data_IF_513745579365
#
_entry.id   IF_513745579365
#
_cell.length_a   1.000
_cell.length_b   1.000
_cell.length_c   1.000
_cell.angle_alpha   90.00
_cell.angle_beta   90.00
_cell.angle_gamma   90.00
#
_symmetry.space_group_name_H-M   'P 1'
#
loop_
_entity.id
_entity.type
_entity.pdbx_description
1 polymer ?
#
# COMPACT_ATOMS: atom_id res chain seq x y z
N UNK A 1 45.23 -7.74 72.69
CA UNK A 1 45.90 -6.68 72.04
C UNK A 1 47.33 -6.42 71.74
N UNK A 2 47.80 -6.80 70.48
CA UNK A 2 49.63 -6.76 70.31
C UNK A 2 50.07 -5.21 70.16
N UNK A 3 51.03 -4.90 70.66
CA UNK A 3 51.77 -3.46 70.60
C UNK A 3 51.90 -3.03 69.30
N UNK A 4 51.53 -4.31 68.52
CA UNK A 4 50.92 -3.53 66.91
C UNK A 4 49.77 -3.27 66.49
N UNK A 5 48.66 -3.47 66.58
CA UNK A 5 47.70 -3.50 66.77
C UNK A 5 47.17 -2.16 67.49
N UNK A 6 47.88 -1.08 68.45
CA UNK A 6 48.12 -0.16 69.24
C UNK A 6 48.69 1.02 67.99
N UNK A 7 49.97 0.51 67.44
CA UNK A 7 50.21 1.91 67.03
C UNK A 7 49.99 2.13 65.43
N UNK A 8 49.46 0.65 64.84
CA UNK A 8 48.36 0.36 63.92
C UNK A 8 47.26 1.85 63.76
N UNK A 9 46.38 1.31 65.13
CA UNK A 9 45.04 2.31 65.49
C UNK A 9 45.86 4.00 65.28
N UNK A 10 46.71 4.13 65.62
CA UNK A 10 47.17 5.52 65.69
C UNK A 10 47.77 5.86 64.55
N UNK A 11 48.18 5.46 64.00
CA UNK A 11 48.63 5.87 62.47
C UNK A 11 47.51 6.15 61.30
N UNK A 12 46.26 5.41 61.28
CA UNK A 12 45.23 5.51 60.36
C UNK A 12 44.39 6.57 61.10
N UNK A 13 43.88 7.18 62.56
CA UNK A 13 43.80 8.14 62.89
C UNK A 13 44.51 9.27 63.09
N UNK A 14 45.72 9.54 62.21
CA UNK A 14 46.76 10.63 61.52
C UNK A 14 46.16 10.77 60.44
N UNK A 15 46.45 9.91 59.40
CA UNK A 15 46.19 9.98 57.86
C UNK A 15 45.00 10.14 57.88
N UNK A 16 43.93 9.48 58.31
CA UNK A 16 42.43 10.65 58.63
C UNK A 16 42.24 11.61 58.77
N UNK A 17 43.24 12.20 59.97
CA UNK A 17 42.96 13.91 59.80
C UNK A 17 43.57 14.49 59.12
N UNK A 18 45.16 14.27 58.28
CA UNK A 18 45.87 15.10 57.45
C UNK A 18 44.86 14.65 55.93
N UNK A 19 44.07 14.02 55.59
CA UNK A 19 43.08 14.04 54.50
C UNK A 19 41.56 15.04 54.94
N UNK A 20 41.39 14.89 55.86
CA UNK A 20 40.41 16.14 56.41
C UNK A 20 40.31 17.47 56.19
N UNK A 21 41.60 17.41 56.65
CA UNK A 21 42.28 18.99 56.76
C UNK A 21 42.55 19.46 55.01
N UNK A 22 43.23 18.70 54.67
CA UNK A 22 42.97 18.74 52.52
C UNK A 22 41.77 18.97 52.37
N UNK A 23 40.21 18.26 52.37
CA UNK A 23 39.43 18.27 52.39
C UNK A 23 38.81 20.03 52.80
N UNK A 24 38.96 20.17 53.73
CA UNK A 24 38.50 21.79 54.35
C UNK A 24 39.34 22.79 54.23
N UNK A 25 40.50 22.44 53.53
CA UNK A 25 41.21 23.68 52.60
C UNK A 25 41.39 23.76 51.23
N UNK A 26 40.11 22.93 50.85
CA UNK A 26 39.76 22.71 48.82
C UNK A 26 40.72 22.53 48.21
N UNK A 27 41.19 21.37 49.05
CA UNK A 27 42.20 20.65 47.98
C UNK A 27 41.65 19.02 48.20
N UNK A 28 40.62 18.77 47.04
CA UNK A 28 40.32 17.75 47.20
C UNK A 28 40.36 16.62 46.27
N UNK A 29 41.76 17.00 45.49
CA UNK A 29 42.45 16.34 45.01
C UNK A 29 43.05 15.23 45.73
N UNK A 30 44.10 16.24 46.61
CA UNK A 30 45.23 16.00 47.84
C UNK A 30 44.46 14.95 48.82
N UNK A 31 42.83 15.03 49.22
CA UNK A 31 42.42 14.83 50.17
C UNK A 31 42.22 13.25 49.53
N UNK A 32 41.30 13.19 48.54
CA UNK A 32 41.11 11.80 47.80
C UNK A 32 42.40 10.62 47.96
N UNK A 33 43.02 11.00 47.63
CA UNK A 33 44.85 10.51 47.21
C UNK A 33 44.78 9.96 49.30
N UNK A 34 44.98 10.87 50.13
CA UNK A 34 45.29 10.99 51.53
C UNK A 34 44.29 9.76 51.97
N UNK A 35 42.65 9.86 52.08
CA UNK A 35 41.75 8.91 52.24
C UNK A 35 42.10 7.42 51.67
N UNK A 36 42.48 7.53 50.21
CA UNK A 36 42.81 5.97 49.92
C UNK A 36 44.16 5.51 50.65
N UNK A 37 45.49 6.12 50.88
CA UNK A 37 46.31 5.63 51.95
C UNK A 37 45.68 5.64 53.09
N UNK A 38 44.69 6.25 53.68
CA UNK A 38 44.47 5.70 54.97
C UNK A 38 43.16 4.45 54.88
N UNK A 39 42.96 3.90 53.80
CA UNK A 39 42.38 2.44 54.10
C UNK A 39 40.57 3.16 53.99
N UNK A 40 40.64 4.20 53.54
CA UNK A 40 39.08 5.13 53.52
C UNK A 40 38.54 4.65 52.54
N UNK A 41 38.08 4.33 51.42
CA UNK A 41 37.65 4.51 49.63
C UNK A 41 36.26 4.81 49.72
N UNK A 42 34.81 4.68 50.83
CA UNK A 42 33.93 5.54 50.30
C UNK A 42 34.35 6.82 51.00
N UNK A 43 35.22 7.51 51.86
CA UNK A 43 35.33 8.84 52.03
C UNK A 43 36.08 9.62 50.68
N UNK A 44 37.27 9.26 50.27
CA UNK A 44 37.78 9.41 48.89
C UNK A 44 36.34 9.31 47.43
N UNK A 45 35.66 8.53 47.58
CA UNK A 45 34.58 8.64 46.51
C UNK A 45 33.68 9.61 46.89
N UNK A 46 33.15 9.77 47.94
CA UNK A 46 32.62 10.76 48.67
C UNK A 46 33.41 12.49 48.12
N UNK A 47 34.53 12.91 48.49
CA UNK A 47 35.35 13.71 48.12
C UNK A 47 35.59 13.89 46.43
N UNK A 48 35.42 12.63 45.47
CA UNK A 48 35.25 12.60 43.94
C UNK A 48 33.91 13.48 43.70
N UNK A 49 32.67 12.79 44.35
CA UNK A 49 31.59 13.03 44.36
C UNK A 49 31.34 14.82 44.33
N UNK A 50 31.84 15.43 45.48
CA UNK A 50 32.16 16.84 45.56
C UNK A 50 32.91 17.71 44.65
N UNK A 51 34.06 16.83 44.02
CA UNK A 51 34.38 17.62 42.60
C UNK A 51 33.76 17.14 41.29
N UNK A 52 32.86 16.00 41.35
CA UNK A 52 31.70 16.00 40.13
C UNK A 52 31.07 17.46 40.21
N UNK A 53 30.75 18.09 41.79
CA UNK A 53 29.66 19.02 41.60
C UNK A 53 30.05 20.10 41.35
N UNK A 54 31.58 20.58 41.91
CA UNK A 54 32.25 21.69 41.33
C UNK A 54 32.61 21.85 40.35
N UNK A 55 33.00 20.70 39.02
CA UNK A 55 33.21 20.66 38.01
C UNK A 55 32.41 21.14 36.88
N UNK A 56 33.28 22.09 35.84
CA UNK A 56 32.11 22.60 34.73
C UNK A 56 32.36 21.88 33.80
N UNK A 57 32.89 20.72 33.05
CA UNK A 57 33.26 20.07 32.06
C UNK A 57 31.80 18.62 32.54
N UNK A 58 31.40 18.94 31.50
CA UNK A 58 30.60 17.43 31.51
C UNK A 58 30.94 16.17 31.53
N UNK A 59 32.08 16.12 30.99
CA UNK A 59 33.01 14.93 30.73
C UNK A 59 33.78 14.55 32.02
N UNK A 60 34.07 15.59 32.35
CA UNK A 60 35.32 15.66 33.83
C UNK A 60 33.82 14.99 34.51
N UNK A 61 32.92 15.68 35.20
CA UNK A 61 31.65 14.94 35.73
C UNK A 61 31.53 13.69 35.76
N UNK A 62 31.12 12.88 34.92
CA UNK A 62 31.16 11.75 34.17
C UNK A 62 32.25 11.03 34.67
N UNK A 63 33.29 11.21 34.25
CA UNK A 63 34.80 10.46 35.04
C UNK A 63 35.30 10.59 36.22
N UNK A 64 34.79 11.76 37.02
CA UNK A 64 34.59 11.42 38.71
C UNK A 64 33.88 10.76 39.11
N UNK A 65 32.42 10.97 38.51
CA UNK A 65 31.90 9.92 39.15
C UNK A 65 31.77 8.48 38.62
N UNK A 66 32.15 7.88 37.36
CA UNK A 66 32.32 7.12 37.12
C UNK A 66 33.69 6.67 38.28
N UNK A 67 34.86 7.45 38.74
CA UNK A 67 35.56 6.77 39.65
C UNK A 67 35.39 6.53 41.04
N UNK A 68 34.24 7.45 41.54
CA UNK A 68 33.60 7.04 42.55
C UNK A 68 32.66 6.03 42.84
N UNK A 69 32.21 5.87 41.74
CA UNK A 69 31.36 4.49 42.02
C UNK A 69 32.04 3.33 41.69
N UNK A 70 33.09 2.90 40.88
CA UNK A 70 34.66 1.99 40.88
C UNK A 70 35.19 1.73 42.32
N UNK A 71 35.56 2.94 43.07
CA UNK A 71 36.27 2.97 44.14
C UNK A 71 35.20 2.66 45.66
N UNK A 72 33.80 2.89 45.64
CA UNK A 72 33.14 3.28 46.62
C UNK A 72 33.17 1.31 47.09
N UNK A 73 33.24 1.50 48.50
CA UNK A 73 33.08 -0.16 49.01
C UNK A 73 31.17 -0.29 49.38
N UNK A 74 30.93 0.99 49.86
CA UNK A 74 29.18 1.23 50.29
C UNK A 74 28.66 0.70 49.09
N UNK A 75 27.79 -0.23 49.05
CA UNK A 75 26.55 -0.74 48.27
C UNK A 75 25.39 0.61 47.74
N UNK A 76 25.39 1.74 48.61
CA UNK A 76 24.37 3.29 48.39
C UNK A 76 25.41 4.32 47.73
N UNK A 77 25.98 4.36 48.08
CA UNK A 77 27.81 5.43 47.36
C UNK A 77 28.13 4.77 46.31
N UNK A 78 27.93 3.84 45.79
CA UNK A 78 28.29 3.19 44.90
C UNK A 78 27.29 3.18 44.00
N UNK A 79 26.08 3.19 43.89
CA UNK A 79 24.69 3.24 43.48
C UNK A 79 24.75 4.56 43.47
N UNK A 80 24.41 5.59 44.33
CA UNK A 80 24.35 6.89 43.87
C UNK A 80 25.46 7.34 43.07
N UNK A 81 26.66 6.99 43.13
CA UNK A 81 27.60 7.73 42.14
C UNK A 81 27.19 7.11 40.68
N UNK A 82 27.07 5.52 40.39
CA UNK A 82 26.56 5.11 39.38
C UNK A 82 25.28 5.81 38.57
N UNK A 83 24.11 6.61 39.38
CA UNK A 83 23.26 7.44 39.30
C UNK A 83 23.33 8.74 38.71
N UNK A 84 24.29 9.30 39.59
CA UNK A 84 24.76 10.76 38.96
C UNK A 84 25.53 10.65 37.68
N UNK A 85 26.41 9.70 37.36
CA UNK A 85 27.20 9.50 36.33
C UNK A 85 26.12 9.58 35.06
N UNK A 86 25.22 8.00 35.43
CA UNK A 86 24.37 7.38 34.16
C UNK A 86 23.14 8.73 33.68
N UNK A 87 22.69 9.53 35.07
CA UNK A 87 21.84 10.81 34.18
C UNK A 87 22.77 11.75 33.44
N UNK A 88 24.20 12.21 33.96
CA UNK A 88 24.77 13.14 33.03
C UNK A 88 24.79 12.23 31.35
N UNK A 89 25.02 10.79 31.74
CA UNK A 89 25.61 10.18 30.35
C UNK A 89 23.58 10.62 29.47
N UNK A 90 23.09 10.11 30.28
CA UNK A 90 21.60 9.82 29.72
C UNK A 90 21.42 11.73 29.10
N UNK A 91 21.64 12.28 29.37
CA UNK A 91 21.32 14.01 29.22
C UNK A 91 21.85 14.53 28.06
N UNK A 92 23.63 13.92 27.85
CA UNK A 92 24.20 13.82 26.68
C UNK A 92 23.78 13.12 25.46
N UNK A 93 23.20 12.07 25.61
CA UNK A 93 22.48 11.18 25.11
C UNK A 93 21.36 11.44 24.12
N UNK A 94 20.76 12.33 25.15
CA UNK A 94 18.93 12.78 24.37
C UNK A 94 19.54 13.85 23.65
N UNK A 95 20.73 14.86 24.29
CA UNK A 95 20.99 16.03 23.46
C UNK A 95 21.24 15.38 22.05
N UNK A 96 22.11 14.73 21.78
CA UNK A 96 22.00 14.25 20.45
C UNK A 96 21.67 13.92 19.97
N UNK A 97 20.33 13.46 19.99
CA UNK A 97 19.07 12.63 19.38
C UNK A 97 19.72 11.76 18.42
N UNK A 98 19.21 11.64 17.38
CA UNK A 98 19.15 10.81 15.94
C UNK A 98 20.64 10.24 15.71
N UNK A 99 21.51 10.72 16.12
CA UNK A 99 23.22 10.48 15.96
C UNK A 99 23.45 9.78 17.33
N UNK A 100 22.83 9.58 18.19
CA UNK A 100 23.31 8.57 19.14
C UNK A 100 23.40 6.96 18.42
N UNK A 101 24.38 6.24 19.01
CA UNK A 101 24.40 4.64 18.87
C UNK A 101 24.18 3.94 19.56
N UNK A 102 23.33 3.12 19.15
CA UNK A 102 22.24 2.17 19.79
C UNK A 102 22.84 1.87 21.40
N UNK A 103 23.95 1.10 20.97
CA UNK A 103 24.82 0.22 21.71
C UNK A 103 25.73 1.55 22.97
N UNK A 104 25.76 2.84 22.71
CA UNK A 104 25.43 3.95 23.32
C UNK A 104 24.50 3.73 24.73
N UNK A 105 23.55 4.25 23.73
CA UNK A 105 22.24 4.46 24.90
C UNK A 105 21.86 3.33 25.60
N UNK A 106 21.71 2.24 25.30
CA UNK A 106 21.75 0.79 26.00
C UNK A 106 22.62 0.74 27.31
N UNK A 107 23.80 0.85 27.03
CA UNK A 107 24.42 1.05 27.86
C UNK A 107 24.18 2.20 28.97
N UNK A 108 23.89 3.10 28.67
CA UNK A 108 23.36 4.18 29.70
C UNK A 108 22.21 3.96 30.45
N UNK A 109 21.34 3.48 29.37
CA UNK A 109 19.90 2.74 30.39
C UNK A 109 20.40 1.63 31.21
N UNK A 110 21.11 0.61 30.84
CA UNK A 110 21.33 -0.72 32.26
C UNK A 110 22.49 0.53 33.05
N UNK A 111 23.09 1.72 33.20
CA UNK A 111 23.76 1.77 34.31
C UNK A 111 22.78 2.83 35.18
N UNK A 112 21.50 3.14 34.61
CA UNK A 112 20.39 3.93 35.32
C UNK A 112 19.89 2.52 35.83
N UNK A 113 19.49 1.63 34.98
CA UNK A 113 18.30 0.70 35.79
C UNK A 113 19.66 0.60 37.04
N UNK A 114 20.57 -0.12 36.88
CA UNK A 114 21.66 -0.49 38.22
C UNK A 114 21.62 0.22 39.25
N UNK A 115 21.71 1.61 38.73
CA UNK A 115 21.41 3.02 40.04
C UNK A 115 20.21 3.17 40.68
N UNK A 116 18.93 2.18 40.18
CA UNK A 116 17.89 2.29 40.63
C UNK A 116 16.69 3.85 39.78
N UNK A 117 17.46 4.18 38.84
CA UNK A 117 16.89 5.08 37.95
C UNK A 117 15.78 4.87 37.00
N UNK A 118 15.08 4.16 37.42
CA UNK A 118 14.11 2.93 36.68
C UNK A 118 13.48 3.92 35.42
N UNK A 119 12.60 5.15 35.96
CA UNK A 119 12.04 6.19 35.06
C UNK A 119 12.66 6.55 33.94
N UNK A 120 14.23 7.01 33.69
CA UNK A 120 15.03 7.24 33.37
C UNK A 120 15.32 6.31 32.21
N UNK A 121 15.66 4.99 33.02
CA UNK A 121 16.03 3.49 32.18
C UNK A 121 15.21 3.61 31.22
N UNK A 122 13.61 3.77 31.85
CA UNK A 122 12.45 3.53 30.89
C UNK A 122 12.92 4.77 29.68
N UNK A 123 12.94 6.03 29.69
CA UNK A 123 13.33 6.93 28.64
C UNK A 123 14.62 6.64 27.80
N UNK A 124 15.67 5.89 27.82
CA UNK A 124 16.79 5.91 27.59
C UNK A 124 16.54 4.35 26.58
N UNK A 125 15.72 2.98 27.32
CA UNK A 125 15.24 1.85 26.39
C UNK A 125 14.37 2.23 25.33
N UNK A 126 13.37 3.36 25.29
CA UNK A 126 12.51 3.89 24.19
C UNK A 126 12.92 4.98 23.11
N UNK A 127 14.62 5.53 23.68
CA UNK A 127 15.18 6.08 22.61
C UNK A 127 15.74 4.95 21.57
N UNK A 128 15.48 3.85 21.84
CA UNK A 128 16.63 3.02 20.76
C UNK A 128 15.33 1.77 20.56
N UNK A 129 13.88 2.20 20.81
CA UNK A 129 13.09 1.01 20.76
C UNK A 129 13.12 -0.06 21.72
N UNK A 130 14.15 0.17 22.33
CA UNK A 130 13.51 -1.35 23.37
C UNK A 130 12.39 -1.84 24.25
N UNK A 131 11.06 -2.18 23.92
CA UNK A 131 9.92 -1.94 24.29
C UNK A 131 9.56 -2.87 25.46
N UNK A 132 10.36 -3.90 25.07
CA UNK A 132 10.17 -5.08 26.70
C UNK A 132 11.17 -4.31 27.97
N UNK A 133 12.43 -3.66 27.76
CA UNK A 133 13.06 -3.40 28.58
C UNK A 133 12.53 -2.04 29.47
N UNK A 134 12.06 -1.38 28.31
CA UNK A 134 11.13 -0.15 29.35
C UNK A 134 10.06 -0.30 29.67
N UNK A 135 9.11 -1.19 29.10
CA UNK A 135 7.79 -1.93 29.96
C UNK A 135 8.01 -2.59 31.33
N UNK A 136 9.28 -3.40 31.12
CA UNK A 136 9.77 -4.01 32.53
C UNK A 136 10.34 -2.77 33.69
N UNK A 137 11.19 -2.20 33.67
CA UNK A 137 11.18 -0.97 34.25
C UNK A 137 10.69 0.01 34.87
N UNK A 138 9.42 0.56 33.70
CA UNK A 138 8.26 1.22 34.14
C UNK A 138 7.29 0.06 34.77
N UNK A 139 7.23 -1.25 34.95
CA UNK A 139 6.59 -1.84 36.08
C UNK A 139 7.36 -2.00 37.24
N UNK A 140 8.88 -1.96 37.49
CA UNK A 140 9.48 -2.03 38.50
C UNK A 140 9.54 -0.91 38.89
N UNK A 141 9.26 0.46 38.43
CA UNK A 141 9.17 1.88 38.77
C UNK A 141 7.44 2.10 39.82
N UNK A 142 6.78 0.93 39.33
CA UNK A 142 5.42 1.38 39.36
C UNK A 142 4.57 2.84 38.57
N UNK A 143 5.31 2.87 37.33
CA UNK A 143 5.06 3.95 37.29
C UNK A 143 3.60 3.63 36.07
N UNK A 144 2.47 3.66 36.68
CA UNK A 144 0.84 3.04 36.35
C UNK A 144 0.74 3.60 34.73
N UNK A 145 0.78 4.93 35.27
CA UNK A 145 0.10 5.81 34.19
C UNK A 145 0.74 6.04 32.80
N UNK A 146 1.67 5.66 32.70
CA UNK A 146 3.07 5.74 31.75
C UNK A 146 2.93 3.84 31.30
N UNK A 147 2.70 2.64 31.58
CA UNK A 147 2.31 2.14 30.86
C UNK A 147 1.17 1.63 30.66
N UNK A 148 -0.19 2.18 31.07
CA UNK A 148 -1.02 2.56 31.14
C UNK A 148 -0.93 3.10 29.38
N UNK A 149 -0.98 4.29 29.15
CA UNK A 149 -0.74 4.67 27.68
C UNK A 149 -0.05 4.43 26.74
N UNK A 150 1.06 3.23 27.17
CA UNK A 150 2.01 2.39 26.11
C UNK A 150 1.15 1.55 26.25
N UNK A 151 0.04 0.80 26.68
CA UNK A 151 -0.45 -0.40 26.25
C UNK A 151 -1.33 0.78 25.39
N UNK A 152 -2.85 1.28 25.81
CA UNK A 152 -2.89 2.04 24.66
C UNK A 152 -2.78 2.50 23.43
N UNK A 153 -1.52 3.31 23.36
CA UNK A 153 -1.22 3.01 21.92
C UNK A 153 -0.99 2.09 21.06
N UNK A 154 -0.12 0.96 21.89
CA UNK A 154 0.07 -0.70 21.59
C UNK A 154 -1.14 -1.42 20.57
N UNK A 155 -2.47 -1.14 21.58
CA UNK A 155 -3.54 -1.73 21.50
C UNK A 155 -4.48 -1.01 20.28
N UNK A 156 -4.20 0.58 20.57
CA UNK A 156 -4.73 0.99 18.95
C UNK A 156 -3.58 1.17 17.61
N UNK A 157 -3.05 1.18 18.02
CA UNK A 157 -1.84 0.15 16.78
C UNK A 157 -2.09 -1.23 16.08
N UNK A 158 -2.31 -1.99 16.67
CA UNK A 158 -2.34 -3.44 16.46
C UNK A 158 -4.09 -3.65 15.97
N UNK A 159 -5.29 -2.94 16.75
CA UNK A 159 -6.63 -2.93 16.41
C UNK A 159 -6.38 -2.04 14.51
N UNK A 160 -5.56 -0.88 14.23
CA UNK A 160 -5.84 -0.49 12.93
C UNK A 160 -5.33 -1.51 12.27
N UNK A 161 -4.43 -2.43 12.47
CA UNK A 161 -3.46 -2.92 11.80
C UNK A 161 -4.58 -4.13 11.67
N UNK A 162 -5.32 -4.71 12.16
CA UNK A 162 -6.29 -5.80 12.13
C UNK A 162 -7.33 -5.02 11.23
N UNK A 163 -8.13 -3.79 11.34
CA UNK A 163 -8.86 -3.39 10.95
C UNK A 163 -8.44 -3.02 9.42
N UNK A 164 -7.37 -2.83 8.86
CA UNK A 164 -6.37 -2.73 7.58
C UNK A 164 -6.47 -4.21 7.20
N UNK A 165 -5.41 -4.89 7.12
CA UNK A 165 -5.91 -6.26 7.23
C UNK A 165 -7.51 -7.26 6.87
N UNK A 166 -8.70 -6.82 7.85
CA UNK A 166 -10.03 -7.19 7.38
C UNK A 166 -10.46 -6.47 6.22
N UNK A 167 -10.26 -5.24 5.77
CA UNK A 167 -10.32 -4.40 4.40
C UNK A 167 -9.81 -4.84 3.74
N UNK A 168 -8.80 -5.23 3.50
CA UNK A 168 -8.38 -5.63 2.42
C UNK A 168 -8.23 -7.10 2.11
N UNK A 169 -8.73 -8.09 3.19
CA UNK A 169 -9.08 -9.30 2.61
C UNK A 169 -10.69 -9.11 1.92
N UNK A 170 -11.38 -8.17 2.55
CA UNK A 170 -12.93 -7.97 2.13
C UNK A 170 -12.70 -7.52 0.13
N UNK A 171 -11.70 -6.58 -0.16
CA UNK A 171 -11.90 -5.95 -1.01
C UNK A 171 -11.53 -7.26 -1.92
N UNK A 172 -10.25 -7.98 -1.63
CA UNK A 172 -9.54 -9.20 -2.49
C UNK A 172 -10.80 -10.49 -2.46
N UNK A 173 -11.95 -11.01 -1.51
CA UNK A 173 -12.74 -11.45 -2.00
C UNK A 173 -13.91 -10.91 -2.65
N UNK A 174 -14.11 -9.72 -2.79
CA UNK A 174 -14.88 -9.01 -3.38
C UNK A 174 -14.34 -9.04 -4.86
N UNK A 175 -13.50 -8.95 -5.20
CA UNK A 175 -12.99 -9.03 -6.87
C UNK A 175 -12.77 -10.78 -7.19
N UNK A 176 -12.29 -11.60 -6.24
CA UNK A 176 -12.28 -12.71 -6.49
C UNK A 176 -13.80 -13.30 -6.82
N UNK A 177 -14.63 -12.66 -6.29
CA UNK A 177 -16.43 -12.76 -6.58
C UNK A 177 -17.06 -12.21 -7.85
N UNK A 178 -16.30 -11.45 -8.62
CA UNK A 178 -16.39 -9.95 -9.75
C UNK A 178 -17.57 -9.29 -9.27
N UNK A 179 -17.42 -8.87 -8.02
CA UNK A 179 -18.06 -8.14 -6.81
C UNK A 179 -17.51 -6.50 -6.97
N UNK A 180 -16.60 -6.43 -8.04
CA UNK A 180 -16.04 -5.25 -8.21
C UNK A 180 -16.16 -3.74 -7.89
N UNK A 181 -17.57 -3.47 -7.92
CA UNK A 181 -18.33 -2.27 -7.72
C UNK A 181 -18.03 -2.07 -6.04
N UNK A 182 -17.94 -3.27 -5.89
CA UNK A 182 -18.71 -3.50 -4.01
C UNK A 182 -17.18 -2.99 -3.09
N UNK A 183 -16.15 -4.26 -4.00
CA UNK A 183 -15.01 -3.65 -3.62
C UNK A 183 -14.26 -2.44 -3.76
N UNK A 184 -14.38 -1.52 -5.05
CA UNK A 184 -14.59 -0.07 -5.03
C UNK A 184 -14.62 0.29 -4.13
N UNK A 185 -16.26 0.83 -3.87
CA UNK A 185 -17.10 1.25 -2.99
C UNK A 185 -16.47 0.87 -1.21
N UNK A 186 -16.12 0.09 -1.09
CA UNK A 186 -15.15 -0.24 0.04
C UNK A 186 -13.82 0.54 0.41
N UNK A 187 -12.90 0.15 -0.90
CA UNK A 187 -11.78 0.97 -1.32
C UNK A 187 -11.92 2.10 -0.90
N UNK A 188 -12.93 2.63 -1.44
CA UNK A 188 -13.18 4.26 -1.72
C UNK A 188 -13.64 5.12 -0.06
N UNK A 189 -14.52 4.52 0.50
CA UNK A 189 -15.47 4.60 1.99
C UNK A 189 -13.62 4.14 3.30
N UNK A 190 -13.01 3.73 2.90
CA UNK A 190 -11.46 3.79 3.36
C UNK A 190 -10.61 5.11 3.23
N UNK A 191 -10.75 4.91 2.66
CA UNK A 191 -9.40 5.95 1.97
C UNK A 191 -9.99 7.48 2.56
N UNK A 192 -11.38 7.43 1.92
CA UNK A 192 -12.07 9.19 2.42
C UNK A 192 -12.10 8.67 4.22
N UNK A 193 -11.90 7.78 4.84
CA UNK A 193 -11.84 8.15 6.40
C UNK A 193 -10.43 8.68 6.73
N UNK A 194 -9.79 9.39 6.10
CA UNK A 194 -8.33 9.10 6.36
C UNK A 194 -7.18 8.58 7.08
N UNK A 195 -8.25 6.90 7.04
CA UNK A 195 -7.14 5.71 7.74
C UNK A 195 -6.33 5.46 6.60
N UNK A 196 -5.27 6.01 6.75
CA UNK A 196 -3.60 5.21 6.01
C UNK A 196 -3.76 4.46 5.43
N UNK A 197 -3.22 3.99 4.61
CA UNK A 197 -3.71 2.49 3.59
C UNK A 197 -3.31 2.80 1.83
N UNK A 198 -1.75 3.40 1.60
CA UNK A 198 -1.51 2.98 0.80
C UNK A 198 -1.47 1.53 -0.01
N UNK A 199 -1.40 0.69 0.66
CA UNK A 199 -2.01 -0.62 0.68
C UNK A 199 -3.36 -0.81 -0.04
N UNK A 200 -4.70 -0.21 0.07
CA UNK A 200 -5.78 -0.43 -0.02
C UNK A 200 -5.79 0.87 -1.54
N UNK A 201 -5.10 1.88 -1.80
CA UNK A 201 -5.11 2.43 -3.18
C UNK A 201 -4.60 2.01 -4.18
N UNK A 202 -3.42 1.02 -3.60
CA UNK A 202 -2.55 -0.19 -4.75
C UNK A 202 -3.99 -1.16 -5.36
N UNK A 203 -4.61 -1.66 -4.32
CA UNK A 203 -5.62 -2.45 -4.29
C UNK A 203 -6.67 -1.93 -5.30
N UNK A 204 -7.13 -0.54 -4.87
CA UNK A 204 -8.18 0.08 -5.91
C UNK A 204 -7.67 -0.04 -7.30
N UNK A 205 -6.01 1.00 -7.53
CA UNK A 205 -5.61 1.10 -8.65
C UNK A 205 -5.85 -0.26 -9.32
N UNK A 206 -5.21 -1.32 -9.02
CA UNK A 206 -5.45 -2.47 -9.30
C UNK A 206 -6.14 -3.21 -10.08
N UNK A 207 -7.61 -3.16 -9.36
CA UNK A 207 -8.86 -3.03 -9.67
C UNK A 207 -8.89 -2.15 -11.24
N UNK A 208 -9.23 -1.35 -10.96
CA UNK A 208 -9.55 -0.29 -11.84
C UNK A 208 -8.69 -0.03 -12.87
N UNK A 209 -7.54 -0.79 -12.94
CA UNK A 209 -6.76 -0.77 -13.98
C UNK A 209 -7.15 -2.07 -15.21
N UNK A 210 -8.08 -3.09 -14.57
CA UNK A 210 -8.60 -4.16 -15.45
C UNK A 210 -9.83 -3.86 -15.62
N UNK A 211 -10.58 -3.34 -15.01
CA UNK A 211 -12.29 -3.14 -15.11
C UNK A 211 -12.00 -2.73 -16.65
N UNK A 212 -13.07 -3.23 -17.20
CA UNK A 212 -13.89 -3.09 -18.46
C UNK A 212 -15.02 -1.98 -18.67
N UNK A 213 -14.47 -0.45 -19.23
CA UNK A 213 -15.52 0.40 -18.98
C UNK A 213 -16.08 0.99 -20.74
N UNK A 214 -15.29 0.46 -21.80
CA UNK A 214 -15.55 1.00 -22.96
C UNK A 214 -16.46 0.34 -24.12
N UNK A 215 -17.15 0.78 -24.85
CA UNK A 215 -17.82 -0.23 -25.77
C UNK A 215 -17.22 -0.98 -26.57
N UNK A 216 -16.18 -0.56 -27.23
CA UNK A 216 -15.21 -1.83 -27.38
C UNK A 216 -14.39 -3.14 -26.54
N UNK A 217 -15.28 -4.17 -26.83
CA UNK A 217 -14.70 -5.64 -26.02
C UNK A 217 -14.09 -6.41 -26.78
N UNK A 218 -12.83 -7.08 -26.12
CA UNK A 218 -12.31 -8.15 -26.92
C UNK A 218 -12.50 -9.77 -25.80
N UNK A 219 -13.01 -10.46 -26.67
CA UNK A 219 -13.17 -11.89 -26.26
C UNK A 219 -12.64 -12.76 -26.55
N UNK A 220 -12.18 -13.60 -26.10
CA UNK A 220 -12.20 -15.06 -26.53
C UNK A 220 -13.49 -16.26 -26.50
N UNK A 221 -13.50 -16.79 -27.69
CA UNK A 221 -14.98 -17.24 -27.87
C UNK A 221 -15.36 -18.54 -28.77
N UNK A 222 -15.11 -19.89 -27.96
CA UNK A 222 -15.07 -20.67 -29.27
C UNK A 222 -13.48 -20.98 -29.64
N UNK A 223 -12.42 -20.61 -29.27
CA UNK A 223 -11.15 -20.43 -29.75
C UNK A 223 -10.74 -19.36 -30.46
N UNK A 224 -11.88 -18.68 -30.90
CA UNK A 224 -11.50 -17.29 -31.88
C UNK A 224 -12.04 -16.02 -30.74
N UNK A 225 -10.84 -15.38 -31.62
CA UNK A 225 -10.46 -13.63 -30.88
C UNK A 225 -11.28 -12.77 -31.52
N UNK A 226 -12.69 -12.15 -30.91
CA UNK A 226 -13.20 -11.29 -30.99
C UNK A 226 -13.03 -10.13 -30.95
N UNK A 227 -13.72 -8.78 -31.71
CA UNK A 227 -13.67 -7.81 -31.64
C UNK A 227 -14.91 -7.27 -31.67
N UNK A 228 -15.99 -6.93 -29.88
CA UNK A 228 -17.10 -6.95 -30.45
C UNK A 228 -17.85 -5.72 -30.34
N UNK A 229 -18.58 -4.84 -30.72
CA UNK A 229 -18.76 -3.62 -30.65
C UNK A 229 -20.11 -3.39 -29.31
N UNK A 230 -20.36 -2.99 -28.34
CA UNK A 230 -21.24 -3.35 -27.71
C UNK A 230 -22.31 -2.03 -27.80
N UNK A 231 -23.66 -2.35 -27.70
CA UNK A 231 -24.66 -1.24 -27.23
C UNK A 231 -25.79 -1.61 -27.94
N UNK A 232 -26.87 -0.98 -28.07
CA UNK A 232 -28.04 -0.77 -29.06
C UNK A 232 -27.94 -0.34 -29.84
N UNK A 233 -27.11 0.56 -30.20
CA UNK A 233 -26.70 1.45 -31.00
C UNK A 233 -24.91 1.70 -31.36
N UNK A 234 -24.59 0.88 -32.37
CA UNK A 234 -23.57 1.65 -32.73
C UNK A 234 -22.78 2.50 -33.80
N UNK A 235 -21.93 3.30 -33.61
CA UNK A 235 -21.67 4.60 -33.99
C UNK A 235 -20.13 4.56 -34.76
N UNK A 236 -19.63 5.25 -35.95
CA UNK A 236 -18.39 4.89 -37.02
C UNK A 236 -18.16 6.09 -36.96
N UNK A 237 -16.83 6.61 -36.19
CA UNK A 237 -16.54 8.31 -36.74
C UNK A 237 -15.07 8.44 -36.17
N UNK A 238 -14.68 9.64 -36.55
CA UNK A 238 -13.23 9.66 -36.04
C UNK A 238 -12.98 10.05 -34.65
N UNK A 239 -13.94 10.41 -33.94
CA UNK A 239 -13.69 10.91 -32.68
C UNK A 239 -14.38 10.09 -31.71
N UNK A 240 -15.66 10.63 -31.65
CA UNK A 240 -16.87 10.29 -30.24
C UNK A 240 -17.87 9.42 -30.98
N UNK A 241 -17.62 7.98 -30.79
CA UNK A 241 -18.30 7.32 -31.79
C UNK A 241 -17.92 5.93 -31.32
N UNK A 242 -18.42 4.84 -31.41
CA UNK A 242 -18.12 3.48 -30.98
C UNK A 242 -16.99 2.72 -31.71
N UNK A 243 -17.09 3.01 -32.69
CA UNK A 243 -15.83 2.48 -33.24
C UNK A 243 -15.27 3.27 -34.16
N UNK A 244 -14.10 4.11 -33.56
CA UNK A 244 -13.31 5.26 -34.19
C UNK A 244 -12.60 4.81 -34.66
N UNK A 245 -12.39 5.16 -36.20
CA UNK A 245 -11.64 5.39 -37.32
C UNK A 245 -10.72 6.54 -37.45
N UNK A 246 -9.22 6.73 -37.68
CA UNK A 246 -8.44 7.46 -37.88
C UNK A 246 -8.22 8.14 -39.19
N UNK A 247 -9.66 8.57 -39.70
CA UNK A 247 -9.20 9.35 -40.82
C UNK A 247 -10.35 10.67 -40.71
N UNK A 248 -9.62 11.59 -41.60
CA UNK A 248 -9.91 13.05 -41.96
C UNK A 248 -11.28 13.38 -42.97
N UNK A 249 -11.59 12.37 -43.94
CA UNK A 249 -12.85 12.68 -44.56
C UNK A 249 -13.92 11.81 -43.74
N UNK A 250 -13.78 11.23 -42.43
CA UNK A 250 -14.94 10.74 -41.71
C UNK A 250 -14.90 11.84 -40.58
N UNK A 251 -16.69 12.60 -39.82
CA UNK A 251 -16.83 12.79 -39.19
C UNK A 251 -16.60 12.01 -38.01
N UNK A 252 -16.64 12.88 -37.04
CA UNK A 252 -16.57 12.55 -35.47
C UNK A 252 -17.40 11.59 -35.13
N UNK A 253 -18.53 11.41 -35.61
CA UNK A 253 -19.79 10.29 -35.64
C UNK A 253 -20.01 10.47 -36.97
N UNK A 254 -19.92 9.57 -37.80
CA UNK A 254 -20.28 9.48 -38.92
C UNK A 254 -21.58 8.79 -39.52
N UNK A 255 -21.49 7.36 -39.05
CA UNK A 255 -23.22 6.73 -39.66
C UNK A 255 -23.31 6.28 -38.42
N UNK A 256 -24.50 5.65 -37.70
CA UNK A 256 -24.99 5.28 -36.81
C UNK A 256 -25.56 3.69 -37.29
N UNK A 257 -25.24 2.70 -36.71
CA UNK A 257 -26.09 1.15 -37.09
C UNK A 257 -26.88 0.91 -35.72
N UNK A 258 -28.09 0.48 -36.02
CA UNK A 258 -28.81 -0.45 -35.07
C UNK A 258 -29.89 -1.29 -35.82
N UNK A 259 -30.72 -1.65 -34.96
CA UNK A 259 -32.10 -2.18 -35.23
C UNK A 259 -33.00 -1.51 -35.59
N UNK A 260 -33.40 -1.61 -37.18
CA UNK A 260 -34.67 -0.81 -37.45
C UNK A 260 -36.16 -2.15 -37.81
N UNK A 261 -37.08 -1.69 -37.93
CA UNK A 261 -38.25 -2.47 -38.03
C UNK A 261 -38.11 -3.88 -39.11
N UNK A 262 -36.79 -4.08 -40.24
CA UNK A 262 -37.18 -4.64 -40.86
C UNK A 262 -35.24 -5.39 -40.96
N UNK A 263 -34.72 -4.94 -40.00
CA UNK A 263 -33.66 -5.93 -39.26
C UNK A 263 -32.25 -4.50 -39.19
N UNK A 264 -30.99 -5.18 -39.43
CA UNK A 264 -30.33 -3.73 -39.27
C UNK A 264 -30.14 -2.85 -40.25
N UNK A 265 -30.22 -1.37 -39.89
CA UNK A 265 -30.01 -0.22 -40.60
C UNK A 265 -28.90 0.66 -40.62
N UNK A 266 -28.24 1.10 -41.53
CA UNK A 266 -27.05 1.87 -41.50
C UNK A 266 -27.66 3.76 -42.16
N UNK A 267 -27.44 4.78 -41.19
CA UNK A 267 -28.04 6.07 -41.09
C UNK A 267 -26.73 6.84 -41.10
N UNK A 268 -26.12 7.54 -42.51
CA UNK A 268 -25.58 8.46 -42.47
C UNK A 268 -26.44 10.09 -41.37
N UNK A 269 -25.55 10.44 -40.44
CA UNK A 269 -25.87 11.59 -39.68
C UNK A 269 -25.66 12.88 -39.95
N UNK A 270 -25.79 13.26 -41.38
CA UNK A 270 -25.84 14.21 -41.86
C UNK A 270 -24.47 15.06 -41.83
N UNK A 271 -23.77 14.06 -42.70
CA UNK A 271 -22.29 14.29 -42.34
C UNK A 271 -21.80 15.17 -43.79
N UNK A 272 -20.55 15.96 -43.27
CA UNK A 272 -19.87 16.90 -44.76
C UNK A 272 -19.67 16.18 -46.12
N UNK A 273 -18.69 15.09 -46.04
CA UNK A 273 -18.17 14.12 -47.06
C UNK A 273 -19.32 12.86 -47.54
N UNK A 274 -20.39 12.43 -46.63
CA UNK A 274 -21.39 11.92 -46.72
C UNK A 274 -20.89 9.70 -46.91
N UNK A 275 -22.25 9.67 -46.65
CA UNK A 275 -21.54 8.33 -46.62
C UNK A 275 -22.48 7.74 -48.53
N UNK A 276 -21.27 6.80 -49.37
CA UNK A 276 -22.30 5.99 -50.53
C UNK A 276 -22.50 4.85 -50.29
N UNK A 277 -23.06 4.61 -51.40
CA UNK A 277 -23.02 3.04 -51.46
C UNK A 277 -23.16 3.03 -53.53
N UNK A 278 -22.19 2.04 -53.52
CA UNK A 278 -22.13 2.29 -55.53
C UNK A 278 -21.94 3.95 -56.10
N UNK A 279 -21.88 4.55 -55.18
CA UNK A 279 -21.04 6.00 -55.64
C UNK A 279 -22.49 6.82 -55.28
N UNK A 280 -23.45 6.13 -54.95
CA UNK A 280 -24.78 7.28 -54.80
C UNK A 280 -24.87 7.16 -52.90
N UNK A 281 -24.65 8.85 -53.04
CA UNK A 281 -24.91 9.26 -51.87
C UNK A 281 -26.48 8.62 -50.85
N UNK A 282 -26.14 8.32 -49.37
CA UNK A 282 -27.01 7.99 -48.59
C UNK A 282 -27.81 9.14 -48.47
N UNK A 283 -29.43 9.56 -48.03
CA UNK A 283 -30.14 10.24 -47.84
C UNK A 283 -31.06 9.90 -46.89
N UNK A 284 -31.11 8.70 -45.97
CA UNK A 284 -31.62 8.60 -44.86
C UNK A 284 -31.54 7.17 -44.41
N UNK A 285 -32.11 6.53 -43.52
CA UNK A 285 -31.54 5.22 -42.95
C UNK A 285 -31.66 4.19 -44.11
N UNK A 286 -30.62 3.37 -44.87
CA UNK A 286 -30.45 2.34 -45.53
C UNK A 286 -30.74 0.55 -44.83
N UNK A 287 -31.46 -0.04 -45.01
CA UNK A 287 -31.75 -1.49 -44.55
C UNK A 287 -30.76 -2.19 -44.92
N UNK A 288 -29.61 -3.09 -44.03
CA UNK A 288 -28.40 -3.84 -44.64
C UNK A 288 -28.65 -4.73 -45.62
N UNK A 289 -29.94 -5.57 -45.41
CA UNK A 289 -30.18 -6.20 -46.36
C UNK A 289 -29.51 -7.79 -46.00
N UNK A 290 -28.98 -8.15 -47.14
CA UNK A 290 -27.88 -9.43 -46.66
C UNK A 290 -26.29 -8.79 -46.60
N UNK A 291 -26.08 -7.66 -47.00
CA UNK A 291 -24.71 -6.66 -46.86
C UNK A 291 -25.06 -6.23 -47.24
N UNK A 292 -23.95 -4.78 -47.02
CA UNK A 292 -23.84 -3.44 -47.88
C UNK A 292 -22.22 -3.44 -47.93
N UNK A 293 -22.14 -2.75 -48.89
CA UNK A 293 -20.32 -2.44 -48.91
C UNK A 293 -20.79 -0.72 -49.19
N UNK A 294 -20.04 0.28 -48.07
CA UNK A 294 -20.17 1.86 -48.32
C UNK A 294 -18.88 1.97 -48.26
N UNK A 295 -18.77 3.40 -48.67
CA UNK A 295 -17.71 4.09 -48.56
C UNK A 295 -18.05 5.47 -47.73
N UNK A 296 -17.45 5.54 -46.76
CA UNK A 296 -17.66 6.84 -45.87
C UNK A 296 -16.44 8.50 -46.00
N UNK A 297 -17.26 9.13 -46.21
CA UNK A 297 -16.31 10.27 -46.24
C UNK A 297 -15.58 10.20 -48.00
N UNK A 298 -16.11 9.15 -48.87
CA UNK A 298 -15.66 8.78 -50.38
C UNK A 298 -14.01 8.18 -49.73
N UNK A 299 -13.79 8.05 -49.21
CA UNK A 299 -12.26 7.32 -49.46
C UNK A 299 -12.05 5.80 -47.99
N UNK A 300 -12.97 5.71 -47.27
CA UNK A 300 -12.77 4.61 -45.94
C UNK A 300 -14.08 3.96 -46.55
N UNK A 301 -13.83 2.61 -47.00
CA UNK A 301 -14.54 1.38 -47.03
C UNK A 301 -15.14 0.86 -45.58
N UNK A 302 -16.29 0.37 -45.69
CA UNK A 302 -17.12 -0.28 -44.43
C UNK A 302 -18.15 -1.39 -45.00
N UNK A 303 -18.06 -2.58 -44.57
CA UNK A 303 -18.70 -3.56 -45.04
C UNK A 303 -19.23 -3.86 -43.73
N UNK A 304 -21.30 -3.83 -43.92
CA UNK A 304 -21.97 -4.11 -42.37
C UNK A 304 -22.66 -5.64 -43.29
N UNK A 305 -22.59 -6.39 -42.43
CA UNK A 305 -23.06 -8.18 -42.75
C UNK A 305 -23.98 -8.22 -41.65
N UNK A 306 -25.60 -8.71 -42.10
CA UNK A 306 -26.22 -9.24 -40.64
C UNK A 306 -25.85 -10.67 -40.51
N UNK A 307 -25.92 -10.68 -39.36
CA UNK A 307 -26.43 -12.09 -38.36
C UNK A 307 -27.81 -12.47 -37.97
N UNK A 308 -28.06 -13.41 -38.39
CA UNK A 308 -29.73 -13.56 -38.36
C UNK A 308 -29.70 -13.71 -36.46
N UNK A 309 -30.66 -13.01 -36.01
CA UNK A 309 -30.52 -13.06 -34.39
C UNK A 309 -29.47 -12.45 -33.58
N UNK A 310 -28.48 -12.29 -33.81
CA UNK A 310 -27.01 -11.57 -33.56
C UNK A 310 -26.58 -10.71 -33.48
N UNK A 311 -27.10 -9.58 -34.68
CA UNK A 311 -26.85 -8.14 -34.91
C UNK A 311 -26.53 -8.22 -36.46
N UNK A 312 -24.67 -7.67 -36.47
CA UNK A 312 -24.34 -7.55 -37.37
C UNK A 312 -22.04 -8.03 -37.13
N UNK A 313 -21.51 -8.01 -38.82
CA UNK A 313 -20.59 -7.97 -38.37
C UNK A 313 -20.09 -6.78 -39.65
N UNK A 314 -18.87 -5.86 -39.00
CA UNK A 314 -18.62 -4.55 -39.31
C UNK A 314 -16.90 -4.58 -39.65
N UNK A 315 -17.18 -4.78 -41.36
CA UNK A 315 -15.44 -4.74 -41.59
C UNK A 315 -15.48 -2.96 -41.59
N UNK A 316 -14.06 -2.65 -41.29
CA UNK A 316 -13.91 -1.15 -41.46
C UNK A 316 -12.14 -1.17 -41.22
N UNK A 317 -11.87 0.04 -42.15
CA UNK A 317 -9.88 0.12 -41.91
C UNK A 317 -9.60 -1.15 -41.96
N UNK A 318 -9.47 -2.29 -42.45
CA UNK A 318 -9.01 -3.48 -41.71
C UNK A 318 -9.58 -4.31 -40.37
N UNK A 319 -9.89 -3.68 -39.76
CA UNK A 319 -10.63 -4.25 -38.79
C UNK A 319 -11.96 -4.57 -39.04
N UNK A 320 -12.01 -5.79 -38.31
CA UNK A 320 -13.74 -6.78 -37.84
C UNK A 320 -14.33 -6.75 -36.25
N UNK A 321 -15.21 -6.07 -36.58
CA UNK A 321 -16.05 -6.10 -35.44
C UNK A 321 -17.66 -6.82 -34.89
N UNK A 322 -17.80 -7.63 -34.24
CA UNK A 322 -19.16 -8.18 -33.96
C UNK A 322 -19.72 -7.07 -33.11
N UNK A 323 -21.12 -6.44 -33.71
CA UNK A 323 -22.14 -5.69 -33.08
C UNK A 323 -23.26 -6.49 -32.82
N UNK A 324 -23.61 -7.05 -31.88
CA UNK A 324 -24.60 -7.51 -31.26
C UNK A 324 -26.02 -6.28 -31.40
N UNK A 325 -25.78 -5.48 -31.50
CA UNK A 325 -26.47 -4.00 -31.41
C UNK A 325 -28.15 -4.74 -30.50
N UNK A 326 -27.41 -4.46 -29.28
CA UNK A 326 -28.71 -5.01 -27.71
C UNK A 326 -27.05 -5.74 -26.81
N UNK A 327 -27.77 -6.77 -26.16
CA UNK A 327 -27.11 -7.41 -25.41
C UNK A 327 -25.69 -8.48 -26.26
N UNK A 328 -24.73 -8.79 -25.81
CA UNK A 328 -23.82 -9.99 -26.09
C UNK A 328 -24.13 -11.18 -25.93
N UNK A 329 -24.36 -12.23 -26.42
CA UNK A 329 -24.82 -13.60 -26.20
C UNK A 329 -23.37 -14.04 -26.19
N UNK A 330 -23.16 -14.82 -24.58
CA UNK A 330 -22.39 -15.87 -24.71
C UNK A 330 -22.67 -16.61 -23.71
N UNK A 331 -22.77 -17.82 -24.20
CA UNK A 331 -23.84 -18.87 -23.97
C UNK A 331 -25.01 -18.92 -23.72
N UNK A 332 -25.59 -19.11 -22.17
CA UNK A 332 -26.63 -19.02 -21.54
C UNK A 332 -26.71 -17.45 -21.02
N UNK A 333 -25.52 -16.29 -21.19
CA UNK A 333 -25.52 -15.14 -20.81
C UNK A 333 -25.57 -13.89 -21.41
N UNK A 334 -25.57 -12.91 -21.00
CA UNK A 334 -25.27 -11.15 -22.19
C UNK A 334 -24.49 -10.83 -21.47
N UNK A 335 -23.48 -10.23 -22.69
CA UNK A 335 -22.73 -9.11 -22.22
C UNK A 335 -22.90 -8.00 -22.67
N UNK A 336 -23.27 -6.49 -21.65
CA UNK A 336 -23.41 -5.51 -21.66
C UNK A 336 -22.61 -4.44 -21.14
N UNK A 337 -23.21 -3.23 -21.48
CA UNK A 337 -22.17 -1.39 -21.13
C UNK A 337 -23.15 -1.61 -20.36
N UNK A 338 -22.73 -1.44 -19.02
CA UNK A 338 -24.11 -0.94 -18.07
C UNK A 338 -23.51 0.75 -17.56
N UNK A 339 -24.50 1.59 -17.24
CA UNK A 339 -24.56 2.74 -16.85
C UNK A 339 -24.98 2.86 -15.38
N UNK A 340 -23.35 3.64 -14.20
CA UNK A 340 -24.46 3.96 -13.09
C UNK A 340 -23.66 4.91 -12.53
N UNK A 341 -24.68 6.18 -12.50
CA UNK A 341 -23.86 7.66 -12.54
C UNK A 341 -23.23 8.29 -13.98
N UNK A 342 -22.31 8.11 -13.22
CA UNK A 342 -21.22 8.56 -14.65
C UNK A 342 -20.32 7.55 -15.00
N UNK A 343 -20.30 6.59 -14.52
CA UNK A 343 -19.44 5.79 -14.64
C UNK A 343 -20.19 4.59 -15.50
N UNK A 344 -19.35 4.07 -16.78
CA UNK A 344 -19.43 2.75 -17.60
C UNK A 344 -18.81 1.54 -16.81
N UNK A 345 -19.37 0.55 -17.04
CA UNK A 345 -18.84 -0.53 -17.11
C UNK A 345 -19.10 -1.65 -17.74
N UNK A 346 -18.43 -2.57 -18.43
CA UNK A 346 -18.53 -3.94 -18.90
C UNK A 346 -19.53 -5.02 -18.07
N UNK A 347 -20.54 -5.79 -18.22
CA UNK A 347 -21.29 -6.50 -17.10
C UNK A 347 -21.84 -7.75 -17.55
N UNK A 348 -21.70 -8.83 -17.28
CA UNK A 348 -22.15 -9.91 -17.12
C UNK A 348 -23.40 -10.14 -16.43
N UNK A 349 -24.67 -10.53 -17.17
CA UNK A 349 -25.60 -10.63 -16.82
C UNK A 349 -26.01 -12.24 -17.02
N UNK A 350 -26.89 -12.50 -16.43
CA UNK A 350 -27.53 -14.11 -16.37
C UNK A 350 -28.84 -13.56 -16.10
N UNK A 351 -29.56 -14.53 -16.89
CA UNK A 351 -30.93 -13.97 -17.80
C UNK A 351 -32.01 -15.31 -16.21
N UNK A 352 -32.74 -15.04 -15.59
CA UNK A 352 -33.43 -15.73 -15.24
C UNK A 352 -34.08 -16.94 -15.63
N UNK A 353 -33.70 -18.30 -15.05
CA UNK A 353 -33.49 -19.35 -15.30
C UNK A 353 -32.66 -20.26 -16.10
N UNK A 354 -31.63 -18.71 -16.37
CA UNK A 354 -29.77 -19.39 -17.14
C UNK A 354 -29.23 -20.01 -15.35
N UNK A 355 -28.46 -21.11 -15.46
CA UNK A 355 -27.12 -21.38 -15.25
C UNK A 355 -26.47 -20.33 -14.30
N UNK A 356 -26.13 -20.29 -13.52
CA UNK A 356 -24.86 -19.05 -13.06
C UNK A 356 -23.40 -19.39 -13.84
N UNK A 357 -22.97 -18.73 -14.03
CA UNK A 357 -21.53 -18.52 -14.56
C UNK A 357 -20.92 -18.79 -12.83
N UNK A 358 -19.62 -18.98 -13.33
CA UNK A 358 -18.33 -19.01 -12.29
C UNK A 358 -17.20 -18.62 -12.90
N UNK A 359 -16.72 -18.27 -11.77
CA UNK A 359 -15.03 -17.34 -12.33
C UNK A 359 -13.79 -18.22 -11.48
N UNK A 360 -13.13 -19.26 -12.09
CA UNK A 360 -12.20 -20.49 -11.20
C UNK A 360 -13.36 -20.73 -10.14
N UNK A 361 -12.94 -21.23 -9.04
CA UNK A 361 -14.39 -21.73 -8.11
C UNK A 361 -15.29 -20.79 -7.44
N UNK A 362 -15.10 -19.63 -7.87
CA UNK A 362 -16.26 -18.88 -7.31
C UNK A 362 -17.22 -18.93 -8.30
N UNK A 363 -19.07 -18.97 -7.47
CA UNK A 363 -20.65 -18.98 -8.38
C UNK A 363 -19.92 -17.90 -8.21
N UNK A 364 -20.72 -16.93 -9.88
CA UNK A 364 -21.02 -15.29 -9.44
C UNK A 364 -22.74 -15.30 -9.54
N UNK A 365 -22.89 -13.63 -9.31
CA UNK A 365 -23.91 -13.18 -8.71
C UNK A 365 -24.70 -12.90 -10.19
N UNK A 366 -25.74 -13.05 -9.99
CA UNK A 366 -26.77 -12.87 -11.80
C UNK A 366 -26.22 -11.42 -12.66
N UNK A 367 -25.29 -10.49 -11.62
CA UNK A 367 -24.78 -9.46 -12.52
C UNK A 367 -23.40 -8.93 -11.55
N UNK A 368 -22.17 -9.18 -12.36
CA UNK A 368 -20.89 -8.82 -12.36
C UNK A 368 -20.39 -7.99 -13.06
N UNK A 369 -19.42 -7.39 -12.88
CA UNK A 369 -18.48 -6.52 -13.15
C UNK A 369 -17.07 -7.29 -14.10
N UNK A 370 -17.08 -7.45 -15.29
CA UNK A 370 -16.12 -8.04 -16.08
C UNK A 370 -14.83 -6.90 -15.91
N UNK A 371 -13.67 -7.97 -15.73
CA UNK A 371 -12.39 -7.11 -15.89
C UNK A 371 -11.38 -7.70 -17.28
N UNK A 372 -10.64 -7.15 -17.31
CA UNK A 372 -9.41 -8.01 -18.69
C UNK A 372 -9.01 -9.29 -17.56
N UNK A 373 -8.53 -10.11 -18.50
CA UNK A 373 -7.79 -11.23 -17.68
C UNK A 373 -9.08 -12.04 -17.19
N UNK A 374 -10.26 -12.13 -17.19
CA UNK A 374 -11.24 -12.97 -16.48
C UNK A 374 -11.68 -14.15 -17.39
N UNK A 375 -11.66 -15.05 -16.75
CA UNK A 375 -11.64 -16.78 -17.63
C UNK A 375 -12.98 -17.27 -17.03
N UNK A 376 -14.95 -16.99 -17.67
CA UNK A 376 -15.62 -17.29 -17.14
C UNK A 376 -16.27 -18.69 -17.74
N UNK A 377 -16.14 -19.46 -16.95
CA UNK A 377 -17.23 -21.00 -17.09
C UNK A 377 -18.39 -21.43 -16.39
N UNK A 378 -18.52 -22.42 -17.08
CA UNK A 378 -20.49 -22.73 -16.91
C UNK A 378 -20.16 -23.93 -15.20
N UNK A 379 -19.03 -23.97 -14.77
CA UNK A 379 -19.32 -24.73 -13.92
C UNK A 379 -17.84 -24.30 -13.24
N UNK A 380 -17.93 -24.79 -12.09
CA UNK A 380 -16.87 -24.85 -10.67
C UNK A 380 -15.60 -25.39 -10.95
N UNK A 381 -14.22 -24.31 -11.50
CA UNK A 381 -13.23 -25.33 -11.99
C UNK A 381 -13.27 -26.05 -13.22
N UNK A 382 -14.15 -25.41 -13.77
CA UNK A 382 -14.25 -25.70 -15.43
C UNK A 382 -13.74 -25.29 -16.64
N UNK A 383 -13.82 -25.62 -17.95
CA UNK A 383 -13.21 -24.49 -18.72
C UNK A 383 -13.66 -23.85 -19.23
N UNK A 384 -13.45 -22.87 -19.22
CA UNK A 384 -13.63 -21.26 -19.75
C UNK A 384 -14.65 -21.40 -21.07
N UNK A 385 -16.15 -21.05 -20.99
CA UNK A 385 -17.18 -20.62 -22.10
C UNK A 385 -16.43 -19.55 -23.05
N UNK A 386 -16.02 -18.25 -21.86
CA UNK A 386 -15.30 -17.11 -22.62
C UNK A 386 -14.60 -16.95 -22.19
N UNK A 387 -12.92 -15.85 -22.56
CA UNK A 387 -12.51 -15.20 -21.85
C UNK A 387 -11.62 -14.09 -22.25
N UNK A 388 -11.53 -12.97 -21.59
CA UNK A 388 -11.60 -11.79 -21.72
C UNK A 388 -10.10 -11.82 -21.82
N UNK A 389 -8.96 -11.27 -22.60
CA UNK A 389 -7.94 -11.10 -22.42
C UNK A 389 -7.20 -10.34 -21.59
N UNK A 390 -5.87 -10.18 -21.42
CA UNK A 390 -5.46 -9.02 -20.43
C UNK A 390 -5.05 -7.55 -21.13
N UNK A 391 -5.48 -6.66 -20.49
CA UNK A 391 -5.41 -5.79 -20.70
C UNK A 391 -3.76 -5.01 -21.77
N UNK A 392 -4.32 -4.78 -22.87
CA UNK A 392 -2.75 -5.00 -24.01
C UNK A 392 -1.93 -5.43 -24.49
N UNK A 393 -3.08 -6.72 -25.12
CA UNK A 393 -2.91 -7.61 -26.17
C UNK A 393 -4.05 -6.99 -26.93
N UNK A 394 -3.55 -6.05 -27.77
CA UNK A 394 -4.09 -5.61 -29.07
C UNK A 394 -3.85 -6.94 -29.86
N UNK A 395 -4.66 -7.87 -30.64
CA UNK A 395 -4.41 -8.62 -31.89
C UNK A 395 -3.45 -8.04 -32.62
N UNK A 396 -2.13 -8.82 -32.46
CA UNK A 396 -1.37 -8.87 -34.04
C UNK A 396 -1.97 -9.19 -34.85
N UNK A 397 -1.81 -8.38 -35.83
CA UNK A 397 -2.90 -8.49 -37.21
C UNK A 397 -1.39 -9.63 -38.33
N UNK A 398 -1.73 -10.80 -38.40
CA UNK A 398 -1.23 -11.95 -38.62
C UNK A 398 -1.08 -11.27 -40.25
N UNK A 399 -0.55 -10.93 -40.77
CA UNK A 399 -0.60 -10.27 -42.30
C UNK A 399 -0.87 -11.99 -43.12
N UNK A 400 -1.24 -12.78 -43.24
CA UNK A 400 -1.32 -13.64 -44.71
C UNK A 400 -0.73 -13.18 -45.15
N UNK A 401 0.46 -13.86 -45.37
CA UNK A 401 1.88 -13.82 -46.42
C UNK A 401 1.24 -14.43 -47.84
N UNK A 402 0.36 -13.64 -48.70
CA UNK A 402 0.46 -14.35 -50.18
C UNK A 402 1.96 -14.42 -50.62
N UNK A 403 2.63 -15.45 -50.56
CA UNK A 403 3.98 -16.12 -51.43
C UNK A 403 3.25 -16.97 -52.26
N UNK A 404 3.03 -16.36 -53.97
CA UNK A 404 2.24 -16.89 -55.19
C UNK A 404 3.54 -16.26 -55.80
N UNK A 405 4.45 -16.27 -56.04
CA UNK A 405 5.17 -15.59 -57.29
C UNK A 405 5.65 -16.92 -58.51
N UNK A 406 5.83 -16.89 -59.69
CA UNK A 406 5.73 -17.50 -60.55
C UNK A 406 7.03 -18.24 -60.83
N UNK A 407 6.94 -19.19 -61.34
CA UNK A 407 8.60 -20.13 -62.02
C UNK A 407 7.62 -20.73 -62.96
#
# INVERSE_FOLDING_TARGET
MSLFEWFGLRRGDSRRRAAEAKELAGDLAGAVELYLDAGMPDDAARVLLLRADAERSVEKRIAFCASASRMAESPELKRSALGRKALLAFDLVRARGASVMRSEALAVARELEEAGELERAADAYALVGDTESETRVLAAAGAIERLEERLRSAMTVERDQRELAAVLRSIADLDRMAERREAIAVAEAWIAGNRGGEQVADALRAIRARLLSGPILSLELGGALLRCALGDEVTIGRGEATIVVASRAVSRTHVRIRRGPSGVEVEDLGTRNGTTLAGARLTGPLPVGRGVQLLLGGEVPCAITPRTGEGCVVEIAGDRFTAPLGDLPVGPWRIRVDRVGASTFVALKTPPGAPPPFLGDYQLAPSVELCAGDAIASARGGTAVFRLPPAGEAPSIRRGGAEGGPA
#
